data_IF_390130452071
#
_entry.id   IF_390130452071
#
_cell.length_a   1.000
_cell.length_b   1.000
_cell.length_c   1.000
_cell.angle_alpha   90.00
_cell.angle_beta   90.00
_cell.angle_gamma   90.00
#
_symmetry.space_group_name_H-M   'P 1'
#
loop_
_entity.id
_entity.type
_entity.pdbx_description
1 polymer ?
#
# COMPACT_ATOMS: atom_id res chain seq x y z
N UNK A 1 -8.83 -10.53 -7.51
CA UNK A 1 -8.06 -9.55 -6.60
C UNK A 1 -6.70 -8.99 -6.99
N UNK A 2 -6.10 -8.18 -7.52
CA UNK A 2 -4.64 -8.12 -6.89
C UNK A 2 -4.36 -6.32 -5.74
N UNK A 3 -3.35 -6.48 -5.22
CA UNK A 3 -3.31 -5.49 -4.77
C UNK A 3 -2.17 -4.39 -4.72
N UNK A 4 -2.37 -2.93 -4.06
CA UNK A 4 -1.60 -2.42 -4.75
C UNK A 4 -1.40 -1.03 -3.32
N UNK A 5 -0.25 -0.53 -4.08
CA UNK A 5 0.58 -0.01 -2.90
C UNK A 5 0.36 1.19 -3.25
N UNK A 6 -0.87 2.15 -2.89
CA UNK A 6 -1.27 3.49 -3.54
C UNK A 6 -0.77 4.82 -2.62
N UNK A 7 -0.01 5.81 -3.35
CA UNK A 7 0.60 7.11 -2.81
C UNK A 7 -0.01 8.10 -2.83
N UNK A 8 -0.48 8.82 -2.62
CA UNK A 8 -1.07 10.39 -2.66
C UNK A 8 0.01 11.77 -2.37
N UNK A 9 1.15 12.09 -3.48
CA UNK A 9 1.54 13.19 -3.23
C UNK A 9 0.86 14.40 -3.09
N UNK A 10 1.48 15.49 -2.15
CA UNK A 10 0.70 16.48 -1.71
C UNK A 10 2.09 17.77 -1.97
N UNK A 11 1.40 18.69 -2.65
CA UNK A 11 2.17 19.94 -2.93
C UNK A 11 3.02 20.52 -1.38
N UNK A 12 3.06 20.28 -0.61
CA UNK A 12 4.07 21.08 0.88
C UNK A 12 4.68 19.42 0.54
N UNK A 13 4.83 18.29 -0.05
CA UNK A 13 6.46 17.55 0.16
C UNK A 13 5.66 16.15 1.12
N UNK A 14 4.54 16.53 1.55
CA UNK A 14 4.10 15.47 2.31
C UNK A 14 3.26 14.65 1.50
N UNK A 15 3.06 13.45 2.11
CA UNK A 15 2.70 11.61 0.92
C UNK A 15 1.95 11.09 2.13
N UNK A 16 0.43 10.36 1.64
CA UNK A 16 0.13 9.98 2.06
C UNK A 16 -0.07 8.61 1.35
N UNK A 17 0.48 7.14 2.12
CA UNK A 17 0.85 6.21 1.78
C UNK A 17 -0.39 5.09 2.39
N UNK A 18 -1.10 3.98 1.21
CA UNK A 18 -1.88 3.63 1.35
C UNK A 18 -1.77 2.17 0.75
N UNK A 19 -1.27 0.76 2.03
CA UNK A 19 -0.91 -0.36 1.01
C UNK A 19 -1.57 -1.59 1.19
N UNK A 20 -0.98 -2.47 0.40
CA UNK A 20 -1.46 -3.99 -0.12
C UNK A 20 -2.88 -3.46 -0.25
N UNK A 21 -3.81 -2.45 -0.78
CA UNK A 21 -4.98 -2.43 -0.73
C UNK A 21 -5.67 -3.28 -2.25
N UNK A 22 -6.52 -4.46 -1.95
CA UNK A 22 -7.02 -5.18 -2.56
C UNK A 22 -8.12 -4.55 -3.33
N UNK A 23 -7.90 -4.46 -4.81
CA UNK A 23 -8.81 -4.03 -5.97
C UNK A 23 -8.99 -5.07 -7.23
N UNK A 24 -10.19 -4.62 -7.09
CA UNK A 24 -10.37 -5.80 -8.82
C UNK A 24 -10.29 -4.91 -9.68
N UNK A 25 -10.12 -3.59 -9.84
CA UNK A 25 -9.94 -2.54 -10.69
C UNK A 25 -8.13 -2.75 -11.06
N UNK A 26 -7.22 -2.39 -12.20
CA UNK A 26 -6.83 -3.08 -13.19
C UNK A 26 -5.51 -1.42 -13.17
N UNK A 27 -4.17 -1.77 -12.49
CA UNK A 27 -3.24 -0.54 -12.65
C UNK A 27 -3.70 1.09 -12.11
N UNK A 28 -3.64 1.79 -12.98
CA UNK A 28 -4.05 3.33 -11.69
C UNK A 28 -5.47 3.47 -11.04
N UNK A 29 -6.43 2.72 -12.13
CA UNK A 29 -7.90 2.91 -11.26
C UNK A 29 -7.91 2.56 -9.96
N UNK A 30 -6.80 1.61 -9.49
CA UNK A 30 -7.35 0.83 -8.17
C UNK A 30 -6.59 2.17 -7.02
N UNK A 31 -6.51 3.24 -7.30
CA UNK A 31 -6.28 4.05 -6.39
C UNK A 31 -7.55 4.57 -5.70
N UNK A 32 -8.69 4.33 -6.27
CA UNK A 32 -10.25 4.77 -6.16
C UNK A 32 -10.14 3.77 -4.99
N UNK A 33 -10.21 2.75 -4.90
CA UNK A 33 -10.47 1.99 -3.43
C UNK A 33 -9.61 1.97 -2.43
N UNK A 34 -8.73 2.91 -2.78
CA UNK A 34 -7.61 3.66 -1.34
C UNK A 34 -8.21 4.80 -0.96
N UNK A 35 -9.48 5.08 -1.47
CA UNK A 35 -10.24 6.48 -0.66
C UNK A 35 -11.59 5.94 -0.50
N UNK A 36 -12.48 6.64 0.95
CA UNK A 36 -13.74 6.08 1.15
C UNK A 36 -14.97 6.83 0.05
N UNK A 37 -14.24 8.62 0.01
CA UNK A 37 -15.09 9.03 -0.78
C UNK A 37 -14.15 10.12 -1.83
N UNK A 38 -14.66 10.14 -2.72
CA UNK A 38 -13.92 11.53 -3.70
C UNK A 38 -14.90 11.97 -4.48
N UNK A 39 -14.66 13.20 -4.41
CA UNK A 39 -15.24 14.45 -5.30
C UNK A 39 -14.13 15.62 -6.29
N UNK A 40 -15.33 16.73 -6.59
CA UNK A 40 -14.28 17.32 -7.36
C UNK A 40 -13.27 18.17 -6.39
N UNK A 41 -13.65 17.97 -5.17
CA UNK A 41 -12.81 19.19 -4.23
C UNK A 41 -12.06 18.28 -3.39
N UNK A 42 -12.24 16.83 -2.88
CA UNK A 42 -12.13 16.43 -1.92
C UNK A 42 -12.00 14.79 -1.76
N UNK A 43 -10.67 14.45 -1.15
CA UNK A 43 -10.44 13.07 -0.77
C UNK A 43 -10.75 12.35 0.35
N UNK A 44 -11.28 12.15 1.31
CA UNK A 44 -11.73 11.15 2.17
C UNK A 44 -10.97 9.91 2.45
N UNK A 45 -9.47 9.88 2.96
CA UNK A 45 -8.96 8.08 2.83
C UNK A 45 -9.32 8.15 4.58
N UNK A 46 -9.32 7.02 4.79
CA UNK A 46 -9.19 5.98 5.96
C UNK A 46 -7.95 5.39 6.26
N UNK A 47 -7.34 6.27 7.39
CA UNK A 47 -6.00 5.22 7.45
C UNK A 47 -6.02 4.70 8.61
N UNK A 48 -5.06 4.19 9.40
CA UNK A 48 -4.90 3.20 10.31
C UNK A 48 -6.07 3.46 11.27
N UNK A 49 -6.56 2.26 12.10
CA UNK A 49 -6.96 3.04 13.52
C UNK A 49 -8.31 3.75 13.45
N UNK A 50 -9.29 3.97 12.24
CA UNK A 50 -10.75 4.22 12.23
C UNK A 50 -10.51 6.32 11.96
N UNK A 51 -8.85 6.50 11.71
CA UNK A 51 -8.72 7.83 11.91
C UNK A 51 -9.21 8.06 10.21
N UNK A 52 -9.86 9.30 10.02
CA UNK A 52 -10.28 9.80 8.44
C UNK A 52 -9.39 10.42 8.46
N UNK A 53 -9.08 10.76 6.92
CA UNK A 53 -8.16 12.19 6.32
C UNK A 53 -8.84 12.76 5.33
N UNK A 54 -9.00 14.08 5.48
CA UNK A 54 -9.79 14.38 4.37
C UNK A 54 -8.49 15.29 3.67
N UNK A 55 -8.42 14.71 2.45
CA UNK A 55 -7.12 15.68 1.52
C UNK A 55 -8.05 16.98 0.67
N UNK A 56 -7.30 17.86 0.55
CA UNK A 56 -8.18 18.95 -0.58
C UNK A 56 -7.52 18.80 -1.71
N UNK A 57 -8.38 18.01 -2.71
CA UNK A 57 -7.73 17.64 -4.06
C UNK A 57 -6.38 18.50 -5.03
N UNK A 58 -7.18 19.78 -4.88
CA UNK A 58 -6.06 20.75 -5.45
C UNK A 58 -4.67 20.63 -4.96
N UNK A 59 -4.43 20.18 -3.41
CA UNK A 59 -3.22 19.80 -3.12
C UNK A 59 -2.31 18.44 -2.99
N UNK A 60 -3.63 17.93 -3.88
CA UNK A 60 -2.45 16.08 -4.43
C UNK A 60 -2.08 16.78 -5.70
N UNK A 61 -0.76 16.63 -5.68
CA UNK A 61 0.10 16.53 -7.40
C UNK A 61 0.27 15.47 -7.74
N UNK A 62 0.27 14.44 -7.40
CA UNK A 62 0.00 12.92 -8.22
C UNK A 62 0.01 11.87 -7.50
N UNK A 63 -0.98 10.96 -7.99
CA UNK A 63 -1.36 9.60 -7.42
C UNK A 63 -0.28 8.61 -8.29
N UNK A 64 0.44 7.44 -7.63
CA UNK A 64 1.26 6.62 -8.27
C UNK A 64 -0.37 5.47 -7.77
N UNK A 65 0.30 4.20 -8.51
CA UNK A 65 -0.57 2.77 -8.38
C UNK A 65 0.69 2.03 -8.42
N UNK A 66 0.84 1.24 -7.53
CA UNK A 66 2.54 0.28 -7.59
C UNK A 66 1.38 -1.44 -7.22
N UNK A 67 1.28 -2.57 -8.70
CA UNK A 67 0.79 -3.68 -8.10
C UNK A 67 2.18 -4.24 -7.35
N UNK A 68 1.55 -4.84 -6.28
CA UNK A 68 2.32 -5.28 -4.98
C UNK A 68 1.91 -7.07 -4.97
N UNK A 69 3.06 -7.64 -4.61
CA UNK A 69 2.22 -9.62 -4.03
C UNK A 69 1.62 -9.16 -3.03
N UNK A 70 0.79 -9.99 -3.00
CA UNK A 70 -0.17 -10.26 -2.02
C UNK A 70 0.37 -10.04 -0.76
N UNK A 71 0.16 -9.50 0.65
CA UNK A 71 0.59 -9.40 1.80
C UNK A 71 0.48 -10.53 2.30
N UNK A 72 0.24 -11.49 2.13
CA UNK A 72 0.14 -12.71 2.76
C UNK A 72 1.12 -13.69 2.29
N UNK A 73 1.19 -13.50 0.66
CA UNK A 73 2.65 -14.32 0.09
C UNK A 73 3.84 -13.69 0.70
N UNK A 74 3.40 -12.44 0.82
CA UNK A 74 5.17 -11.80 1.05
C UNK A 74 5.68 -11.91 2.26
N UNK A 75 4.68 -12.60 3.73
CA UNK A 75 5.16 -12.80 5.03
C UNK A 75 5.62 -14.00 5.00
N UNK A 76 4.81 -14.94 4.41
CA UNK A 76 5.01 -16.46 3.87
C UNK A 76 6.75 -16.93 3.33
N UNK A 77 6.19 -15.73 2.24
CA UNK A 77 8.36 -15.78 1.82
C UNK A 77 9.11 -14.82 2.71
N UNK A 78 8.71 -14.34 3.72
CA UNK A 78 9.67 -13.74 4.48
C UNK A 78 10.51 -14.92 5.49
N UNK A 79 8.79 -15.33 5.97
CA UNK A 79 9.34 -16.75 6.86
C UNK A 79 9.80 -17.92 6.55
N UNK A 80 9.98 -18.45 4.76
CA UNK A 80 10.56 -19.57 4.54
C UNK A 80 11.80 -18.94 4.81
N UNK A 81 12.29 -17.71 3.82
CA UNK A 81 13.81 -17.17 3.65
C UNK A 81 14.66 -17.51 4.93
N UNK A 82 13.94 -16.85 5.81
CA UNK A 82 14.33 -16.59 7.30
C UNK A 82 14.81 -18.09 7.53
N UNK A 83 13.60 -19.05 7.45
CA UNK A 83 14.16 -20.67 7.77
C UNK A 83 14.84 -20.91 7.26
N UNK A 84 15.61 -20.75 5.80
CA UNK A 84 16.21 -21.08 4.76
C UNK A 84 17.84 -20.34 5.38
N UNK A 85 17.58 -19.57 5.71
CA UNK A 85 18.73 -18.92 6.18
C UNK A 85 19.49 -19.34 7.57
N UNK A 86 18.13 -20.16 8.76
CA UNK A 86 18.25 -21.19 10.02
C UNK A 86 18.97 -22.31 9.75
N UNK A 87 18.44 -22.74 8.83
CA UNK A 87 18.96 -24.36 7.72
C UNK A 87 20.44 -24.12 7.26
N UNK A 88 20.86 -22.82 6.99
CA UNK A 88 22.16 -22.79 6.72
C UNK A 88 23.04 -22.38 7.30
N UNK A 89 22.51 -21.93 8.25
CA UNK A 89 23.29 -21.57 9.71
C UNK A 89 23.72 -22.89 10.31
N UNK A 90 22.51 -23.39 10.63
CA UNK A 90 22.70 -24.73 11.15
C UNK A 90 23.21 -25.56 10.69
N UNK A 91 23.44 -26.10 9.42
CA UNK A 91 24.40 -26.95 8.19
C UNK A 91 25.92 -26.20 8.37
N UNK A 92 26.30 -25.29 9.29
CA UNK A 92 27.73 -24.42 9.29
C UNK A 92 27.97 -24.93 10.73
N UNK A 93 27.42 -25.60 11.64
CA UNK A 93 28.60 -26.25 12.86
C UNK A 93 28.57 -25.27 13.56
N UNK A 94 28.39 -24.58 14.57
CA UNK A 94 28.87 -24.28 15.31
C UNK A 94 28.47 -24.78 16.84
#
# INVERSE_FOLDING_TARGET
>A
MKYYDITFHQSNGHSIVKRAIPSEKSGFEAWQDAVVFYSEKELHILVNDGTYVNLNKASVVSITAEEVPDPVDKEIKQHGELRDVINTLSNMGF
#
